data_IF_118615056556
#
_entry.id   IF_118615056556
#
_cell.length_a   1.000
_cell.length_b   1.000
_cell.length_c   1.000
_cell.angle_alpha   90.00
_cell.angle_beta   90.00
_cell.angle_gamma   90.00
#
_symmetry.space_group_name_H-M   'P 1'
#
loop_
_entity.id
_entity.type
_entity.pdbx_description
1 polymer ?
#
# COMPACT_ATOMS: atom_id res chain seq x y z
N UNK A 1 6.62 12.10 -25.13
CA UNK A 1 4.77 11.18 -24.58
C UNK A 1 4.95 11.84 -23.14
N UNK A 2 3.79 12.06 -22.99
CA UNK A 2 3.34 12.30 -21.36
C UNK A 2 3.46 10.41 -20.74
N UNK A 3 3.16 10.40 -19.63
CA UNK A 3 2.88 9.40 -18.67
C UNK A 3 1.79 8.83 -18.72
N UNK A 4 1.08 8.16 -18.93
CA UNK A 4 0.05 7.39 -18.58
C UNK A 4 -0.20 6.49 -17.41
N UNK A 5 -1.09 6.94 -16.46
CA UNK A 5 -1.67 6.54 -15.33
C UNK A 5 -2.56 5.46 -15.19
N UNK A 6 -2.71 4.93 -14.61
CA UNK A 6 -3.27 3.98 -13.55
C UNK A 6 -3.53 4.09 -12.13
N UNK A 7 -3.90 5.03 -11.23
CA UNK A 7 -4.49 5.53 -10.15
C UNK A 7 -5.41 3.98 -9.50
N UNK A 8 -4.80 3.79 -8.33
CA UNK A 8 -5.62 2.15 -7.71
C UNK A 8 -5.84 3.09 -6.31
N UNK A 9 -6.66 2.72 -5.66
CA UNK A 9 -7.16 3.27 -4.04
C UNK A 9 -6.89 2.66 -3.27
N UNK A 10 -7.75 2.93 -2.04
CA UNK A 10 -7.95 1.77 -1.22
C UNK A 10 -8.24 0.54 -1.48
N UNK A 11 -7.43 -0.51 -0.80
CA UNK A 11 -7.64 -2.42 -1.47
C UNK A 11 -8.53 -2.98 0.24
N UNK A 12 -7.23 -2.43 1.30
CA UNK A 12 -8.14 -2.76 2.32
C UNK A 12 -8.12 -4.40 2.30
N UNK A 13 -7.56 -5.19 1.76
CA UNK A 13 -7.74 -6.49 2.06
C UNK A 13 -8.60 -7.37 1.16
N UNK A 14 -9.24 -6.72 0.13
CA UNK A 14 -10.40 -7.21 -0.28
C UNK A 14 -9.34 -7.79 -1.94
N UNK A 15 -8.54 -9.00 -1.82
CA UNK A 15 -7.70 -9.16 -2.98
C UNK A 15 -8.30 -9.72 -3.96
N UNK A 16 -10.08 -10.35 -4.24
CA UNK A 16 -10.63 -10.99 -5.30
C UNK A 16 -11.49 -9.22 -6.35
N UNK A 17 -11.41 -8.63 -5.23
CA UNK A 17 -12.08 -7.32 -5.87
C UNK A 17 -10.89 -6.84 -6.86
N UNK A 18 -9.57 -6.73 -6.52
CA UNK A 18 -8.01 -5.63 -7.02
C UNK A 18 -8.33 -6.78 -8.06
N UNK A 19 -7.84 -7.86 -7.87
CA UNK A 19 -7.84 -8.98 -8.79
C UNK A 19 -8.29 -8.57 -10.14
N UNK A 20 -9.98 -8.85 -9.74
CA UNK A 20 -11.11 -8.25 -10.91
C UNK A 20 -10.68 -6.95 -11.64
N UNK A 21 -10.72 -6.06 -10.89
CA UNK A 21 -10.77 -4.56 -11.51
C UNK A 21 -9.12 -4.59 -12.25
N UNK A 22 -8.30 -5.24 -11.76
CA UNK A 22 -6.99 -5.21 -12.48
C UNK A 22 -6.77 -5.71 -13.72
N UNK A 23 -7.50 -7.30 -14.02
CA UNK A 23 -7.63 -8.10 -14.90
C UNK A 23 -8.50 -7.33 -16.13
N UNK A 24 -9.11 -6.55 -15.63
CA UNK A 24 -10.15 -5.85 -16.81
C UNK A 24 -9.39 -4.15 -17.25
N UNK A 25 -9.08 -3.80 -16.42
CA UNK A 25 -7.78 -2.70 -16.52
C UNK A 25 -6.72 -3.01 -17.36
N UNK A 26 -6.00 -3.96 -17.02
CA UNK A 26 -4.96 -4.08 -17.93
C UNK A 26 -5.20 -4.74 -19.13
N UNK A 27 -6.43 -5.24 -19.87
CA UNK A 27 -6.49 -5.61 -21.45
C UNK A 27 -7.05 -4.29 -22.19
N UNK A 28 -7.38 -3.22 -20.86
CA UNK A 28 -7.51 -2.07 -22.29
C UNK A 28 -6.53 -0.90 -21.71
N UNK A 29 -5.71 -1.59 -21.15
CA UNK A 29 -4.43 -0.14 -20.77
C UNK A 29 -2.59 -0.97 -20.78
N UNK A 30 -2.67 -1.93 -21.48
CA UNK A 30 -1.11 -2.17 -21.44
C UNK A 30 -0.25 -1.29 -21.23
N UNK A 31 -0.10 0.07 -21.32
CA UNK A 31 1.42 0.66 -21.38
C UNK A 31 0.99 1.99 -20.62
N UNK A 32 0.72 1.65 -19.93
CA UNK A 32 0.16 2.83 -18.65
C UNK A 32 1.19 2.10 -17.06
N UNK A 33 1.36 3.26 -16.22
CA UNK A 33 2.57 2.87 -14.73
C UNK A 33 1.02 2.78 -13.91
N UNK A 34 1.19 1.91 -13.20
CA UNK A 34 0.04 2.10 -11.87
C UNK A 34 0.54 2.49 -10.89
N UNK A 35 -0.10 3.31 -10.21
CA UNK A 35 0.39 3.70 -9.03
C UNK A 35 -0.96 3.47 -8.17
N UNK A 36 -0.53 2.86 -7.16
CA UNK A 36 -1.55 2.21 -5.89
C UNK A 36 -1.00 3.17 -4.90
N UNK A 37 -2.14 4.07 -4.27
CA UNK A 37 -1.72 5.20 -3.42
C UNK A 37 -1.83 4.69 -2.04
N UNK A 38 -1.77 3.67 -1.59
CA UNK A 38 -1.62 3.23 -0.43
C UNK A 38 -2.93 2.43 0.50
N UNK A 39 -2.73 1.90 1.75
CA UNK A 39 -4.17 1.29 2.06
C UNK A 39 -4.36 -0.16 1.75
N UNK A 40 -3.63 -0.86 1.57
CA UNK A 40 -3.68 -2.43 0.68
C UNK A 40 -3.74 -3.11 1.92
N UNK A 41 -3.95 -2.89 3.33
CA UNK A 41 -3.95 -3.90 4.48
C UNK A 41 -5.37 -3.39 5.46
N UNK A 42 -5.49 -4.14 6.55
CA UNK A 42 -6.35 -3.97 7.33
C UNK A 42 -7.79 -3.71 6.98
N UNK A 43 -9.13 -4.15 7.88
CA UNK A 43 -10.34 -4.05 7.67
C UNK A 43 -11.29 -5.26 7.00
N UNK A 44 -10.11 -5.30 5.54
CA UNK A 44 -10.73 -6.78 4.65
C UNK A 44 -10.29 -7.64 5.24
N UNK A 45 -10.70 -8.91 4.63
CA UNK A 45 -10.73 -10.21 4.80
C UNK A 45 -8.83 -11.41 4.78
N UNK A 46 -8.26 -10.43 3.29
CA UNK A 46 -7.31 -11.40 3.30
C UNK A 46 -6.13 -9.92 3.02
N UNK A 47 -5.22 -9.65 4.01
CA UNK A 47 -4.38 -8.73 3.28
C UNK A 47 -3.45 -9.36 2.93
N UNK A 48 -3.22 -10.81 3.40
CA UNK A 48 -2.20 -11.33 2.98
C UNK A 48 -1.81 -11.95 1.75
N UNK A 49 -2.68 -12.66 1.34
CA UNK A 49 -2.75 -12.55 -0.39
C UNK A 49 -3.28 -11.39 -1.21
N UNK A 50 -4.03 -10.25 -0.52
CA UNK A 50 -3.26 -9.11 -1.22
C UNK A 50 -1.81 -8.46 -1.42
N UNK A 51 -1.16 -8.95 -0.67
CA UNK A 51 0.56 -8.63 -0.39
C UNK A 51 0.89 -9.60 -1.14
N UNK A 52 0.73 -10.43 -1.60
CA UNK A 52 1.20 -11.69 -2.58
C UNK A 52 0.88 -11.64 -4.08
N UNK A 53 -0.43 -11.06 -3.98
CA UNK A 53 -0.92 -10.69 -5.76
C UNK A 53 -0.59 -9.60 -6.12
N UNK A 54 -0.13 -8.54 -5.27
CA UNK A 54 0.36 -7.14 -5.64
C UNK A 54 1.84 -7.59 -6.14
N UNK A 55 2.77 -7.62 -5.15
CA UNK A 55 4.07 -8.44 -5.29
C UNK A 55 4.35 -9.16 -6.83
N UNK A 56 3.45 -10.19 -7.47
CA UNK A 56 3.46 -10.95 -7.83
C UNK A 56 2.74 -9.96 -9.48
N UNK A 57 2.23 -9.37 -9.36
CA UNK A 57 1.41 -8.45 -10.72
C UNK A 57 3.06 -6.97 -10.84
N UNK A 58 3.49 -6.76 -9.95
CA UNK A 58 4.55 -5.62 -10.42
C UNK A 58 5.66 -6.37 -11.42
N UNK A 59 5.86 -8.04 -10.83
CA UNK A 59 6.69 -8.14 -11.86
C UNK A 59 6.71 -8.07 -13.92
N UNK A 60 4.95 -8.19 -13.58
CA UNK A 60 4.90 -7.85 -15.32
C UNK A 60 3.95 -6.41 -15.95
N UNK A 61 4.53 -5.72 -14.73
CA UNK A 61 3.82 -4.61 -14.89
C UNK A 61 4.39 -3.56 -14.13
N UNK A 62 4.15 -2.18 -14.53
CA UNK A 62 5.22 -1.25 -14.08
C UNK A 62 4.23 -0.80 -12.99
N UNK A 63 5.19 -0.67 -11.76
CA UNK A 63 3.88 -0.24 -10.40
C UNK A 63 4.63 0.46 -9.54
N UNK A 64 3.84 1.15 -9.10
CA UNK A 64 4.51 2.55 -8.24
C UNK A 64 3.63 2.17 -6.77
N UNK A 65 3.70 1.50 -5.67
CA UNK A 65 3.37 1.59 -4.29
C UNK A 65 3.60 3.23 -3.78
N UNK A 66 2.77 3.46 -3.33
CA UNK A 66 2.46 4.87 -2.39
C UNK A 66 2.55 4.04 -0.42
N UNK A 67 2.84 4.26 0.53
CA UNK A 67 2.52 3.95 1.90
C UNK A 67 1.15 4.89 2.39
N UNK A 68 -0.05 4.04 2.41
CA UNK A 68 -0.84 4.77 3.39
C UNK A 68 -0.62 4.47 5.13
N UNK A 69 -1.80 5.58 5.77
CA UNK A 69 -1.48 5.00 7.45
C UNK A 69 -1.67 3.91 8.00
N UNK A 70 -2.08 2.79 6.82
CA UNK A 70 -2.11 1.57 7.40
C UNK A 70 -0.93 0.60 7.65
N UNK A 71 0.00 0.63 6.81
CA UNK A 71 0.89 0.39 6.21
C UNK A 71 2.05 1.14 7.21
N UNK A 72 1.86 1.81 7.99
CA UNK A 72 2.66 3.13 8.74
C UNK A 72 2.65 2.11 9.71
N UNK A 73 1.20 2.11 10.34
CA UNK A 73 0.90 1.30 11.83
C UNK A 73 1.62 0.14 11.97
N UNK A 74 1.57 -0.79 10.87
CA UNK A 74 2.01 -2.04 10.99
C UNK A 74 3.48 -1.93 10.98
N UNK A 75 4.47 -0.90 9.86
CA UNK A 75 5.60 -0.87 10.20
C UNK A 75 6.09 -0.61 11.25
N UNK A 76 5.45 0.45 12.38
CA UNK A 76 5.29 1.22 13.75
C UNK A 76 5.24 0.03 14.81
N UNK A 77 4.16 -1.01 14.67
CA UNK A 77 4.12 -2.39 15.61
C UNK A 77 5.39 -3.39 14.85
N UNK A 78 5.81 -3.48 13.74
CA UNK A 78 6.91 -4.12 13.56
C UNK A 78 8.16 -3.51 14.40
N UNK A 79 8.37 -2.36 14.44
CA UNK A 79 9.66 -1.66 14.82
C UNK A 79 9.82 -1.10 16.61
N UNK A 80 8.50 -1.62 16.49
CA UNK A 80 8.28 -2.05 18.33
C UNK A 80 7.72 -0.49 18.71
N UNK A 81 7.61 1.04 17.97
CA UNK A 81 7.32 1.92 17.92
C UNK A 81 5.95 2.26 18.44
N UNK A 82 4.97 1.35 18.33
CA UNK A 82 3.51 1.41 18.33
C UNK A 82 2.98 0.30 19.09
N UNK A 83 2.26 -0.01 19.89
CA UNK A 83 1.49 -0.68 20.78
C UNK A 83 0.64 -1.86 19.25
N UNK A 84 0.27 -3.58 19.20
CA UNK A 84 -0.87 -3.93 18.85
C UNK A 84 -1.71 -3.39 18.44
N UNK A 85 -2.97 -2.57 20.04
CA UNK A 85 -3.80 -2.43 20.46
C UNK A 85 -3.92 -1.28 20.07
N UNK A 86 -3.06 -0.63 19.30
CA UNK A 86 -3.34 0.62 18.55
C UNK A 86 -3.55 0.83 17.35
N UNK A 87 -3.35 -0.39 16.62
CA UNK A 87 -3.03 -0.81 14.94
C UNK A 87 -4.56 -1.01 15.35
N UNK A 88 -4.45 -2.58 15.94
CA UNK A 88 -5.93 -3.44 16.25
C UNK A 88 -7.50 -2.56 15.74
N UNK A 89 -7.27 -1.15 16.80
CA UNK A 89 -8.61 0.03 16.70
C UNK A 89 -8.99 0.47 15.64
N UNK A 90 -7.74 0.54 14.80
CA UNK A 90 -7.57 1.04 13.34
C UNK A 90 -8.03 -0.06 12.20
N UNK A 91 -8.31 -1.57 12.63
CA UNK A 91 -8.52 -2.66 11.23
C UNK A 91 -7.98 -3.61 11.59
N UNK A 92 -6.64 -3.65 11.93
CA UNK A 92 -5.48 -3.85 11.77
C UNK A 92 -5.33 -5.68 12.66
N UNK A 93 -6.95 -6.04 13.15
CA UNK A 93 -7.01 -7.05 13.95
C UNK A 93 -6.94 -7.89 12.63
N UNK A 94 -7.45 -8.21 11.63
CA UNK A 94 -7.52 -9.36 10.49
C UNK A 94 -6.24 -9.13 9.47
N UNK A 95 -5.43 -8.26 9.73
CA UNK A 95 -4.19 -8.16 9.43
C UNK A 95 -3.47 -9.30 10.03
N UNK A 96 -3.25 -8.82 11.18
CA UNK A 96 -2.91 -9.79 12.25
C UNK A 96 -3.08 -11.23 12.18
N UNK A 97 -4.47 -11.48 12.17
CA UNK A 97 -4.71 -12.93 12.12
C UNK A 97 -3.56 -13.61 10.71
N UNK A 98 -3.90 -13.06 10.06
CA UNK A 98 -3.26 -13.44 8.37
C UNK A 98 -1.97 -13.67 8.66
N UNK A 99 -1.45 -12.73 8.81
CA UNK A 99 0.38 -12.99 9.29
C UNK A 99 0.42 -14.11 10.64
N UNK A 100 -0.60 -14.69 11.48
CA UNK A 100 -0.36 -15.57 12.70
C UNK A 100 0.19 -16.77 12.33
N UNK A 101 1.14 -17.40 12.86
CA UNK A 101 1.72 -18.80 12.36
C UNK A 101 1.22 -19.47 13.10
N UNK A 102 1.71 -20.81 13.05
CA UNK A 102 0.01 -22.04 13.68
C UNK A 102 1.30 -21.95 15.52
N UNK A 103 2.32 -21.01 15.75
CA UNK A 103 2.46 -21.13 17.58
C UNK A 103 2.18 -19.55 17.99
N UNK A 104 0.82 -19.06 17.03
CA UNK A 104 -0.09 -17.91 17.40
C UNK A 104 0.90 -16.47 17.71
N UNK A 105 1.84 -17.03 16.87
CA UNK A 105 2.65 -15.45 16.87
C UNK A 105 2.73 -14.63 15.77
N UNK A 106 2.48 -12.94 15.27
CA UNK A 106 2.60 -12.62 14.14
C UNK A 106 3.85 -12.95 13.11
N UNK A 107 3.88 -13.15 12.57
CA UNK A 107 5.31 -13.25 11.65
C UNK A 107 5.06 -12.79 9.52
N UNK A 108 5.60 -11.50 9.91
CA UNK A 108 5.68 -10.97 8.45
C UNK A 108 6.50 -11.71 7.82
N UNK A 109 6.47 -12.50 6.69
CA UNK A 109 7.28 -12.84 5.42
C UNK A 109 8.35 -12.11 5.13
N UNK A 110 9.97 -12.09 4.90
CA UNK A 110 10.77 -11.48 4.47
C UNK A 110 10.30 -9.88 3.01
N UNK A 111 9.47 -11.08 1.80
CA UNK A 111 9.53 -10.52 0.60
C UNK A 111 8.06 -9.24 1.31
N UNK A 112 7.08 -9.87 2.10
CA UNK A 112 6.14 -8.65 2.50
C UNK A 112 6.66 -7.37 3.26
N UNK A 113 7.37 -7.61 4.45
CA UNK A 113 7.99 -7.12 5.10
C UNK A 113 9.13 -5.75 3.86
N UNK A 114 9.75 -6.62 3.34
CA UNK A 114 10.75 -5.46 1.91
C UNK A 114 9.43 -5.01 1.13
N UNK A 115 8.55 -5.10 0.88
CA UNK A 115 7.35 -4.63 0.10
C UNK A 115 6.79 -3.50 0.77
N UNK A 116 6.89 -3.41 1.73
CA UNK A 116 6.14 -2.42 2.89
C UNK A 116 7.47 -1.42 2.90
N UNK A 117 8.25 -1.88 3.56
CA UNK A 117 9.59 -0.99 3.66
C UNK A 117 9.94 0.00 2.05
N UNK A 118 9.47 -0.78 0.73
CA UNK A 118 9.79 0.13 -0.25
C UNK A 118 8.47 0.69 -0.60
N UNK A 119 7.39 0.99 0.16
CA UNK A 119 6.23 1.96 -0.39
C UNK A 119 6.91 3.21 0.08
N UNK A 120 6.68 4.06 -1.09
CA UNK A 120 7.09 5.54 -1.31
C UNK A 120 5.77 6.35 -0.02
N UNK A 121 6.19 7.73 0.43
CA UNK A 121 5.40 8.41 0.95
C UNK A 121 4.71 9.34 -0.32
N UNK A 122 5.22 9.51 -1.50
CA UNK A 122 4.78 9.99 -2.81
C UNK A 122 5.06 9.87 -3.56
N UNK A 123 4.43 10.08 -5.20
CA UNK A 123 5.37 9.78 -6.17
C UNK A 123 4.93 11.60 -6.96
N UNK A 124 5.90 12.04 -7.83
CA UNK A 124 6.26 13.11 -8.29
C UNK A 124 6.08 12.57 -9.66
N UNK A 125 5.62 13.16 -10.47
CA UNK A 125 5.31 13.45 -12.08
C UNK A 125 5.29 14.69 -13.17
N UNK A 126 5.61 14.80 -13.59
CA UNK A 126 6.10 16.20 -14.64
C UNK A 126 4.21 16.75 -14.53
N UNK A 127 3.10 15.89 -14.40
CA UNK A 127 2.04 16.31 -14.61
C UNK A 127 0.79 16.13 -13.29
N UNK A 128 1.50 14.90 -12.58
CA UNK A 128 0.53 14.57 -11.49
C UNK A 128 1.33 14.56 -10.35
N UNK A 129 0.84 14.82 -9.10
CA UNK A 129 1.61 14.61 -7.59
C UNK A 129 0.54 13.84 -6.91
N UNK A 130 1.56 12.15 -6.77
CA UNK A 130 -0.02 11.18 -6.03
C UNK A 130 0.91 11.09 -4.74
N UNK A 131 -0.10 11.20 -3.07
CA UNK A 131 -0.02 10.99 -2.33
C UNK A 131 -1.08 10.45 -1.57
N UNK A 132 -0.94 9.31 -0.57
CA UNK A 132 -2.52 8.76 0.04
C UNK A 132 -3.18 9.68 0.17
N UNK A 133 -2.86 10.43 1.61
CA UNK A 133 -4.09 11.17 2.09
C UNK A 133 -4.03 12.69 1.34
N UNK A 134 -3.19 13.26 1.28
CA UNK A 134 -3.56 15.26 1.69
C UNK A 134 -1.66 15.82 1.71
N UNK A 135 -2.25 16.87 1.21
CA UNK A 135 -0.95 17.81 1.57
C UNK A 135 -1.55 18.73 2.29
N UNK A 136 -0.85 19.28 3.10
CA UNK A 136 -1.06 20.93 4.06
C UNK A 136 -1.40 21.58 3.11
N UNK A 137 -2.58 22.43 3.23
CA UNK A 137 -3.19 23.83 2.38
C UNK A 137 -2.98 24.80 2.71
N UNK A 138 -1.45 24.96 3.82
CA UNK A 138 -1.01 26.06 4.45
C UNK A 138 0.50 26.03 4.41
N UNK A 139 1.02 24.61 3.06
CA UNK A 139 2.25 24.60 3.13
C UNK A 139 2.38 24.30 1.38
N UNK A 140 3.62 25.01 0.43
CA UNK A 140 3.53 24.16 -0.86
C UNK A 140 3.96 22.86 -0.78
N UNK A 141 4.01 22.16 -2.03
CA UNK A 141 4.14 20.72 -1.99
C UNK A 141 5.49 20.39 -1.56
N UNK A 142 6.80 21.21 -1.81
CA UNK A 142 8.21 21.06 -1.84
C UNK A 142 8.41 21.07 0.18
N UNK A 143 7.26 21.83 0.77
CA UNK A 143 7.75 21.98 2.37
C UNK A 143 7.57 20.86 3.11
N UNK A 144 6.12 20.05 2.44
CA UNK A 144 5.09 19.08 2.65
C UNK A 144 5.68 17.48 2.49
N UNK A 145 6.84 17.81 1.24
CA UNK A 145 7.56 16.92 0.86
C UNK A 145 8.96 16.84 2.15
N UNK A 146 9.68 17.74 2.54
CA UNK A 146 10.97 17.94 3.53
C UNK A 146 10.17 17.56 4.93
N UNK A 147 9.04 17.85 5.15
CA UNK A 147 8.52 17.44 6.35
C UNK A 147 8.42 16.27 7.04
N UNK A 148 8.09 15.83 5.52
CA UNK A 148 7.82 13.67 5.74
C UNK A 148 9.27 13.08 5.74
N UNK A 149 9.76 13.95 5.90
CA UNK A 149 11.37 12.88 5.72
C UNK A 149 12.10 12.85 7.02
#
# INVERSE_FOLDING_TARGET
MSDKFVAIGDIHGCVLTVEKLLEDIVKQHKDRKFVFVGDYIDRGPDAKKTIDFLIEFSKSNSCIFLRGNHEQMLLDFQDGVSSIGSWQRNGGKETYLNYMNEKKKFELPYQHYHFFRNTRLFFDSAEFFFVHAGLDPECSIQESIINEQ
#
